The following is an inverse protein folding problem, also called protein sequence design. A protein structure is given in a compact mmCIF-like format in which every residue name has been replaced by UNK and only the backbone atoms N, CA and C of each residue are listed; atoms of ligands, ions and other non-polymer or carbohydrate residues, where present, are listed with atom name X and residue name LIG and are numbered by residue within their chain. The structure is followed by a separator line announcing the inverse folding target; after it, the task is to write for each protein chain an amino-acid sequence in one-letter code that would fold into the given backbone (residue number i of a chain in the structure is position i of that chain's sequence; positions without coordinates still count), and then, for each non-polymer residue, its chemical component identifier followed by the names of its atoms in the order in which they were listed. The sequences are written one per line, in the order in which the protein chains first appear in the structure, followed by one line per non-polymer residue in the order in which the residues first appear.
data_IF_113939645069
#
_entry.id   IF_113939645069
#
_cell.length_a   1.000
_cell.length_b   1.000
_cell.length_c   1.000
_cell.angle_alpha   90.00
_cell.angle_beta   90.00
_cell.angle_gamma   90.00
#
_symmetry.space_group_name_H-M   'P 1'
#
loop_
_entity.id
_entity.type
_entity.pdbx_description
1 polymer ?
#
# COMPACT_ATOMS: atom_id res chain seq x y z
N UNK A 1 -16.76 -5.17 -1.83
CA UNK A 1 -15.02 -5.24 -1.78
C UNK A 1 -15.13 -5.44 -0.14
N UNK A 2 -13.99 -6.15 0.51
CA UNK A 2 -13.72 -5.98 2.05
C UNK A 2 -12.28 -5.26 2.33
N UNK A 3 -12.27 -4.23 3.25
CA UNK A 3 -11.45 -3.45 3.58
C UNK A 3 -10.57 -4.16 4.53
N UNK A 4 -9.73 -4.02 4.96
CA UNK A 4 -8.64 -4.28 6.21
C UNK A 4 -7.55 -3.95 6.17
N UNK A 5 -7.42 -3.12 7.50
CA UNK A 5 -6.56 -2.42 8.13
C UNK A 5 -5.40 -3.03 8.78
N UNK A 6 -4.26 -2.95 8.51
CA UNK A 6 -3.40 -2.87 10.01
C UNK A 6 -2.52 -1.78 10.62
N UNK A 7 -3.38 -1.39 11.62
CA UNK A 7 -2.20 -0.27 12.14
C UNK A 7 -1.69 -0.57 14.03
N UNK A 8 -0.88 -0.02 14.00
CA UNK A 8 -0.15 -0.03 15.39
C UNK A 8 0.97 1.30 15.58
N UNK A 9 0.51 1.97 16.45
CA UNK A 9 1.81 3.12 16.41
C UNK A 9 2.86 2.87 17.33
N UNK A 10 3.17 1.36 17.51
CA UNK A 10 4.76 1.21 17.82
C UNK A 10 5.09 0.47 15.96
N UNK A 11 6.29 0.56 16.11
CA UNK A 11 7.20 0.54 15.03
C UNK A 11 7.71 -0.55 15.02
N UNK A 12 7.82 -1.62 14.06
CA UNK A 12 8.85 -3.10 14.45
C UNK A 12 7.86 -4.17 15.47
N UNK A 13 6.34 -4.07 15.01
CA UNK A 13 5.69 -5.13 15.83
C UNK A 13 4.80 -6.04 14.38
N UNK A 14 5.87 -5.73 12.90
CA UNK A 14 4.98 -6.86 12.03
C UNK A 14 4.13 -6.45 10.95
N UNK A 15 3.29 -5.19 11.20
CA UNK A 15 2.47 -4.47 10.19
C UNK A 15 2.60 -4.50 8.73
N UNK A 16 3.83 -4.47 8.42
CA UNK A 16 3.76 -4.89 6.98
C UNK A 16 3.93 -6.07 6.47
N UNK A 17 4.94 -7.42 7.55
CA UNK A 17 4.36 -8.42 7.46
C UNK A 17 3.56 -9.03 7.71
N UNK A 18 2.62 -8.92 8.14
CA UNK A 18 1.00 -8.86 8.13
C UNK A 18 0.17 -8.22 6.96
N UNK A 19 0.44 -7.59 6.78
CA UNK A 19 0.08 -6.59 5.78
C UNK A 19 0.11 -7.41 4.13
N UNK A 20 1.74 -8.01 3.99
CA UNK A 20 2.29 -8.59 3.10
C UNK A 20 1.81 -10.23 3.10
N UNK A 21 1.46 -10.66 4.13
CA UNK A 21 1.32 -12.59 4.16
C UNK A 21 -0.43 -12.60 3.86
N UNK A 22 -0.89 -11.76 4.40
CA UNK A 22 -2.44 -11.78 4.18
C UNK A 22 -2.74 -11.53 2.82
N UNK A 23 -2.16 -10.32 2.52
CA UNK A 23 -2.10 -10.01 1.04
C UNK A 23 -1.81 -11.48 -0.36
N UNK A 24 -0.79 -11.90 0.51
CA UNK A 24 -0.55 -13.46 -0.38
C UNK A 24 -1.74 -14.29 -0.13
N UNK A 25 -2.33 -14.49 1.08
CA UNK A 25 -2.61 -15.60 1.40
C UNK A 25 -3.83 -15.51 0.69
N UNK A 26 -4.82 -14.18 0.71
CA UNK A 26 -5.69 -13.93 0.27
C UNK A 26 -5.83 -13.98 -1.17
N UNK A 27 -4.72 -13.97 -2.43
CA UNK A 27 -4.65 -13.89 -3.40
C UNK A 27 -4.63 -15.21 -4.00
N UNK A 28 -3.93 -16.50 -3.06
CA UNK A 28 -3.51 -18.00 -3.16
C UNK A 28 -5.03 -18.74 -3.26
N UNK A 29 -6.42 -18.13 -2.14
CA UNK A 29 -7.66 -18.11 -1.85
C UNK A 29 -8.43 -17.96 -2.95
N UNK A 30 -7.88 -17.24 -4.21
CA UNK A 30 -8.50 -16.83 -5.59
C UNK A 30 -9.21 -15.56 -5.51
N UNK A 31 -8.63 -14.98 -4.05
CA UNK A 31 -8.89 -13.24 -4.27
C UNK A 31 -8.20 -12.40 -5.05
N UNK A 32 -8.57 -11.13 -5.74
CA UNK A 32 -7.71 -10.01 -5.55
C UNK A 32 -7.74 -9.18 -4.89
N UNK A 33 -6.15 -8.70 -5.24
CA UNK A 33 -6.28 -7.97 -4.08
C UNK A 33 -5.17 -6.63 -4.75
N UNK A 34 -5.61 -5.66 -3.46
CA UNK A 34 -5.09 -4.57 -4.01
C UNK A 34 -4.26 -3.80 -2.54
N UNK A 35 -3.60 -4.01 -2.36
CA UNK A 35 -2.50 -3.45 -1.60
C UNK A 35 -2.61 -1.72 -1.50
N UNK A 36 -2.72 -1.04 -0.20
CA UNK A 36 -2.21 0.11 0.50
C UNK A 36 -1.46 0.86 1.00
N UNK A 37 -0.37 0.98 0.71
CA UNK A 37 0.80 1.30 1.95
C UNK A 37 1.02 2.93 2.41
N UNK A 38 0.44 3.39 3.23
CA UNK A 38 0.63 4.68 4.36
C UNK A 38 1.19 4.36 4.59
N UNK A 39 1.87 4.01 4.78
CA UNK A 39 3.80 4.56 5.51
C UNK A 39 4.63 4.97 4.92
N UNK A 40 5.07 6.19 5.30
CA UNK A 40 5.98 7.05 4.74
C UNK A 40 7.77 6.22 4.49
N UNK A 41 7.41 5.15 5.23
CA UNK A 41 8.69 4.52 5.28
C UNK A 41 8.65 3.70 3.96
N UNK A 42 7.46 3.11 3.64
CA UNK A 42 7.35 2.44 2.14
C UNK A 42 7.84 1.12 1.92
N UNK A 43 8.20 0.42 3.59
CA UNK A 43 8.74 -0.86 3.80
C UNK A 43 7.34 -1.92 2.34
N UNK A 44 6.17 -1.71 2.48
CA UNK A 44 4.89 -2.47 1.87
C UNK A 44 5.38 -2.63 0.34
N UNK A 45 5.58 -1.48 0.15
CA UNK A 45 5.95 -1.09 -1.13
C UNK A 45 7.11 -2.11 -1.82
N UNK A 46 8.24 -1.70 -1.12
CA UNK A 46 9.29 -2.08 -1.44
C UNK A 46 9.29 -3.54 -1.54
N UNK A 47 8.58 -4.62 -0.91
CA UNK A 47 8.01 -5.92 -0.85
C UNK A 47 7.45 -5.89 -2.73
N UNK A 48 6.41 -5.22 -2.62
CA UNK A 48 5.69 -5.96 -3.89
C UNK A 48 6.22 -5.01 -5.04
N UNK A 49 7.06 -4.00 -4.79
CA UNK A 49 7.36 -3.21 -5.95
C UNK A 49 8.58 -2.30 -6.20
N UNK A 50 8.97 -1.89 -7.23
CA UNK A 50 10.33 -1.30 -7.46
C UNK A 50 9.88 0.25 -7.11
N UNK A 51 10.69 1.03 -6.02
CA UNK A 51 10.26 2.58 -5.66
C UNK A 51 11.11 3.22 -7.24
N UNK A 52 10.63 4.00 -7.92
CA UNK A 52 10.83 4.53 -8.68
C UNK A 52 9.97 6.21 -8.79
N UNK A 53 10.92 7.09 -8.66
CA UNK A 53 10.13 8.76 -8.52
C UNK A 53 9.50 9.38 -9.25
N UNK A 54 9.49 8.49 -10.68
CA UNK A 54 8.06 8.96 -11.65
C UNK A 54 6.72 8.40 -11.58
N UNK A 55 6.43 7.67 -10.27
CA UNK A 55 4.92 6.99 -10.24
C UNK A 55 4.10 7.37 -8.74
N UNK A 56 2.66 7.89 -9.92
CA UNK A 56 1.56 8.10 -8.68
C UNK A 56 1.80 7.34 -7.34
N UNK A 57 1.60 7.67 -6.66
CA UNK A 57 1.66 7.57 -4.91
C UNK A 57 0.11 7.10 -4.46
N UNK A 58 0.43 7.27 -3.06
CA UNK A 58 -0.51 7.34 -2.28
C UNK A 58 -0.74 8.94 -1.58
N UNK A 59 0.46 9.69 -2.05
CA UNK A 59 0.12 11.11 -1.62
C UNK A 59 -0.44 11.36 -2.66
N UNK A 60 -0.29 11.30 -4.03
CA UNK A 60 -1.11 12.17 -5.21
C UNK A 60 -2.72 11.55 -4.92
N UNK A 61 -2.59 10.29 -4.95
CA UNK A 61 -4.66 9.57 -4.43
C UNK A 61 -4.95 10.50 -3.08
N UNK A 62 -4.14 10.78 -1.88
CA UNK A 62 -5.15 12.05 -0.65
C UNK A 62 -5.55 13.05 -1.43
N UNK A 63 -4.41 13.59 -2.14
CA UNK A 63 -4.60 14.94 -2.41
C UNK A 63 -5.54 15.16 -3.73
N UNK A 64 -5.95 14.10 -4.47
CA UNK A 64 -7.15 14.11 -5.68
C UNK A 64 -7.53 12.36 -5.84
N UNK A 65 -8.57 12.16 -5.09
CA UNK A 65 -8.94 10.31 -4.73
C UNK A 65 -9.54 10.08 -6.27
N UNK A 66 -10.20 11.16 -6.91
CA UNK A 66 -10.17 10.42 -8.48
C UNK A 66 -9.02 9.51 -8.97
N UNK A 67 -7.92 10.32 -8.75
CA UNK A 67 -6.67 9.85 -9.57
C UNK A 67 -6.33 8.46 -9.42
N UNK A 68 -7.20 7.71 -8.62
CA UNK A 68 -6.78 6.43 -8.19
C UNK A 68 -6.50 5.10 -8.76
N UNK A 69 -7.13 4.69 -9.78
CA UNK A 69 -6.89 4.16 -11.06
C UNK A 69 -5.68 4.34 -11.65
N UNK A 70 -5.05 5.58 -12.07
CA UNK A 70 -3.64 5.77 -12.21
C UNK A 70 -2.26 5.48 -11.48
N UNK A 71 -2.66 5.24 -10.27
CA UNK A 71 -1.63 4.93 -9.37
C UNK A 71 -1.81 3.54 -8.84
N UNK A 72 -2.69 2.64 -9.36
CA UNK A 72 -2.31 1.05 -9.12
C UNK A 72 -1.55 0.49 -10.17
N UNK A 73 -0.56 -0.04 -9.57
CA UNK A 73 0.52 -0.42 -10.07
C UNK A 73 0.47 -2.60 -10.38
N UNK A 74 0.90 -3.04 -11.11
CA UNK A 74 0.30 -4.77 -11.15
C UNK A 74 1.72 -5.11 -10.46
N UNK A 75 1.88 -6.52 -9.56
CA UNK A 75 2.75 -6.91 -8.56
C UNK A 75 3.59 -7.78 -9.57
N UNK A 76 4.99 -8.53 -9.17
CA UNK A 76 5.19 -9.65 -9.55
C UNK A 76 4.55 -10.94 -9.03
N UNK A 77 3.73 -10.83 -8.21
CA UNK A 77 2.58 -11.73 -7.60
C UNK A 77 1.53 -11.58 -8.09
N UNK A 78 0.75 -12.91 -8.88
CA UNK A 78 -0.63 -12.84 -9.41
C UNK A 78 -1.43 -12.55 -8.35
N UNK A 79 -2.76 -11.80 -9.11
CA UNK A 79 -3.46 -11.16 -8.28
C UNK A 79 -3.68 -10.58 -7.23
N UNK A 80 -2.24 -9.97 -7.37
CA UNK A 80 -1.79 -8.34 -5.67
C UNK A 80 -1.32 -7.57 -6.73
N UNK A 81 -2.20 -6.32 -6.68
CA UNK A 81 -1.59 -5.03 -7.68
C UNK A 81 -1.80 -4.23 -6.12
N UNK A 82 -1.06 -3.09 -6.25
CA UNK A 82 -0.26 -2.14 -5.08
C UNK A 82 -0.43 -0.45 -5.68
N UNK A 83 -0.82 0.17 -4.79
CA UNK A 83 -1.09 1.81 -5.01
C UNK A 83 0.44 1.91 -4.15
N UNK A 84 1.58 2.38 -4.14
CA UNK A 84 2.41 2.46 -3.59
C UNK A 84 2.79 3.60 -2.27
N UNK A 85 3.74 3.49 -1.15
CA UNK A 85 3.79 4.63 -0.81
C UNK A 85 4.67 5.52 -1.08
N UNK A 86 4.34 6.66 -0.35
CA UNK A 86 5.07 8.04 -0.37
C UNK A 86 6.00 8.26 0.92
N UNK A 87 7.30 8.68 0.89
CA UNK A 87 8.28 9.06 2.11
C UNK A 87 7.55 10.97 2.25
N UNK A 88 6.54 11.36 1.27
CA UNK A 88 6.10 13.07 1.39
C UNK A 88 5.05 12.81 2.23
N UNK A 89 4.13 11.60 2.61
CA UNK A 89 3.17 11.68 3.22
C UNK A 89 4.00 12.39 4.50
N UNK A 90 2.63 13.05 5.48
CA UNK A 90 3.01 13.65 6.52
C UNK A 90 1.68 13.72 7.50
N UNK A 91 1.86 13.35 8.56
CA UNK A 91 0.61 13.23 9.31
C UNK A 91 0.07 14.53 9.19
N UNK A 92 -1.10 14.51 9.18
CA UNK A 92 -1.73 15.86 9.44
C UNK A 92 -2.07 15.80 10.50
N UNK A 93 -1.56 16.88 10.95
CA UNK A 93 -2.13 17.17 12.95
C UNK A 93 -3.40 17.67 12.92
N UNK A 94 -4.47 17.35 13.19
CA UNK A 94 -5.72 18.02 13.34
C UNK A 94 -5.59 19.05 14.12
N UNK A 95 -6.16 20.28 13.99
CA UNK A 95 -6.25 21.08 14.91
C UNK A 95 -6.59 20.98 15.99
#
# INVERSE_FOLDING_TARGET
MKVYVVANLKGGVGKTTTTVNVAYTFSEMGGRVLVIDLDPQCNCTRFFAKVNGYSKTIRDVLENPKGINSAVYRTKYQDIDIVKGSVKITEQKTP
#
